data_IF_805515916047
#
_entry.id   IF_805515916047
#
_cell.length_a   1.000
_cell.length_b   1.000
_cell.length_c   1.000
_cell.angle_alpha   90.00
_cell.angle_beta   90.00
_cell.angle_gamma   90.00
#
_symmetry.space_group_name_H-M   'P 1'
#
loop_
_entity.id
_entity.type
_entity.pdbx_description
1 polymer ?
#
# COMPACT_ATOMS: atom_id res chain seq x y z
N UNK A 1 -34.54 19.60 -53.80
CA UNK A 1 -34.45 18.92 -52.33
C UNK A 1 -33.13 18.02 -52.36
N UNK A 2 -31.86 18.97 -51.57
CA UNK A 2 -30.62 18.32 -50.61
C UNK A 2 -31.06 17.53 -49.18
N UNK A 3 -30.91 16.23 -49.67
CA UNK A 3 -31.63 15.27 -48.05
C UNK A 3 -29.78 15.37 -47.47
N UNK A 4 -29.84 16.28 -46.72
CA UNK A 4 -28.36 16.30 -45.78
C UNK A 4 -29.07 14.93 -44.71
N UNK A 5 -28.01 14.25 -44.55
CA UNK A 5 -28.25 13.28 -43.52
C UNK A 5 -27.06 13.98 -42.84
N UNK A 6 -27.98 14.19 -41.29
CA UNK A 6 -26.86 14.16 -40.51
C UNK A 6 -26.80 12.89 -39.65
N UNK A 7 -24.80 12.30 -40.11
CA UNK A 7 -24.49 11.64 -39.38
C UNK A 7 -24.79 12.34 -37.51
N UNK A 8 -24.77 10.99 -36.58
CA UNK A 8 -25.03 11.46 -35.16
C UNK A 8 -23.59 11.01 -35.07
N UNK A 9 -22.64 11.76 -34.75
CA UNK A 9 -20.89 11.78 -33.94
C UNK A 9 -21.66 11.18 -32.49
N UNK A 10 -21.89 10.04 -31.90
CA UNK A 10 -21.45 9.21 -31.09
C UNK A 10 -20.32 9.86 -30.09
N UNK A 11 -20.33 10.71 -29.45
CA UNK A 11 -18.98 11.09 -28.43
C UNK A 11 -18.82 10.34 -27.40
N UNK A 12 -18.19 9.46 -27.79
CA UNK A 12 -17.34 8.52 -26.59
C UNK A 12 -16.61 9.50 -25.26
N UNK A 13 -17.72 9.74 -24.77
CA UNK A 13 -17.90 10.13 -23.70
C UNK A 13 -16.34 9.49 -22.70
N UNK A 14 -14.68 9.51 -22.90
CA UNK A 14 -13.78 8.47 -22.31
C UNK A 14 -14.18 9.24 -20.81
N UNK A 15 -14.64 8.72 -20.03
CA UNK A 15 -14.68 9.26 -18.73
C UNK A 15 -13.25 9.03 -18.53
N UNK A 16 -12.48 9.95 -17.83
CA UNK A 16 -10.97 10.52 -17.35
C UNK A 16 -10.72 9.42 -16.04
N UNK A 17 -10.46 8.23 -16.19
CA UNK A 17 -10.11 7.53 -14.92
C UNK A 17 -9.12 8.03 -14.48
N UNK A 18 -8.71 9.33 -13.71
CA UNK A 18 -7.94 9.80 -12.36
C UNK A 18 -7.35 8.57 -11.69
N UNK A 19 -6.18 7.77 -12.40
CA UNK A 19 -5.77 7.38 -11.24
C UNK A 19 -4.65 8.20 -10.41
N UNK A 20 -5.10 8.18 -8.85
CA UNK A 20 -4.20 8.90 -8.11
C UNK A 20 -4.01 8.02 -6.95
N UNK A 21 -2.50 8.15 -7.47
CA UNK A 21 -1.18 7.28 -6.41
C UNK A 21 -1.27 8.46 -5.55
N UNK A 22 -1.25 7.93 -4.27
CA UNK A 22 -0.54 8.43 -2.90
C UNK A 22 0.52 7.22 -2.20
N UNK A 23 1.78 8.45 -1.99
CA UNK A 23 3.05 7.40 -1.65
C UNK A 23 2.97 8.00 -0.08
N UNK A 24 3.50 7.46 1.12
CA UNK A 24 4.06 7.71 2.30
C UNK A 24 4.73 6.96 2.91
N UNK A 25 5.94 7.35 3.19
CA UNK A 25 7.07 7.01 3.44
C UNK A 25 7.49 7.36 5.41
N UNK A 26 8.50 6.14 5.96
CA UNK A 26 8.63 6.66 7.00
C UNK A 26 10.53 5.80 6.94
N UNK A 27 10.69 7.01 7.67
CA UNK A 27 12.41 5.96 8.01
C UNK A 27 12.71 6.44 9.60
N UNK A 28 13.29 5.40 9.71
CA UNK A 28 13.64 5.07 11.46
C UNK A 28 14.64 4.43 11.45
N UNK A 29 15.84 4.86 12.39
CA UNK A 29 17.10 4.57 11.76
C UNK A 29 17.24 3.85 10.70
N UNK A 30 17.91 2.55 10.67
CA UNK A 30 18.04 1.76 9.67
C UNK A 30 16.84 1.10 8.59
N UNK A 31 15.61 0.78 9.55
CA UNK A 31 14.29 0.79 8.63
C UNK A 31 13.49 1.89 8.01
N UNK A 32 13.37 1.67 6.56
CA UNK A 32 12.25 2.36 5.72
C UNK A 32 11.37 1.86 5.43
N UNK A 33 10.23 2.30 5.31
CA UNK A 33 8.97 1.95 4.89
C UNK A 33 8.42 2.70 3.50
N UNK A 34 8.09 2.08 2.75
CA UNK A 34 6.87 2.75 1.56
C UNK A 34 5.65 2.46 1.97
N UNK A 35 4.71 2.90 1.35
CA UNK A 35 3.69 2.78 0.96
C UNK A 35 2.73 3.17 -0.02
N UNK A 36 2.06 2.96 -0.72
CA UNK A 36 1.83 3.54 -2.39
C UNK A 36 0.15 3.40 -1.76
N UNK A 37 -0.55 3.94 -2.04
CA UNK A 37 -2.34 3.69 -2.35
C UNK A 37 -2.49 3.81 -3.67
N UNK A 38 -2.71 3.01 -4.44
CA UNK A 38 -3.53 3.56 -5.73
C UNK A 38 -4.76 3.37 -5.96
N UNK A 39 -5.59 4.41 -6.66
CA UNK A 39 -7.19 3.93 -6.67
C UNK A 39 -7.51 4.00 -8.18
N UNK A 40 -8.16 3.26 -8.81
CA UNK A 40 -8.78 2.81 -10.16
C UNK A 40 -10.22 2.65 -10.42
N UNK A 41 -10.71 3.94 -10.73
CA UNK A 41 -12.49 3.39 -10.13
C UNK A 41 -13.02 3.40 -8.85
N UNK A 42 -13.24 1.90 -8.48
CA UNK A 42 -13.64 1.78 -7.05
C UNK A 42 -12.92 0.90 -6.44
N UNK A 43 -11.59 0.43 -7.07
CA UNK A 43 -10.78 -0.73 -7.00
C UNK A 43 -9.87 0.47 -5.99
N UNK A 44 -9.04 -0.31 -4.62
CA UNK A 44 -8.00 0.14 -4.22
C UNK A 44 -7.14 -0.37 -4.19
N UNK A 45 -5.96 -0.24 -4.80
CA UNK A 45 -4.44 -0.98 -4.74
C UNK A 45 -3.96 -0.26 -3.21
N UNK A 46 -2.98 -1.54 -2.74
CA UNK A 46 -2.05 -0.91 -2.02
C UNK A 46 -0.76 -2.12 -1.92
N UNK A 47 0.48 -1.08 -1.99
CA UNK A 47 1.74 -1.64 -1.94
C UNK A 47 2.45 -0.99 -0.83
N UNK A 48 3.10 -2.28 -0.04
CA UNK A 48 3.85 -2.05 1.21
C UNK A 48 5.36 -2.71 0.70
N UNK A 49 6.14 -1.31 1.00
CA UNK A 49 7.58 -1.96 0.54
C UNK A 49 8.21 -1.62 2.01
N UNK A 50 8.70 -2.57 2.86
CA UNK A 50 10.17 -2.57 3.90
C UNK A 50 11.51 -2.65 3.36
N UNK A 51 12.34 -1.72 3.88
CA UNK A 51 13.35 -2.04 4.16
C UNK A 51 14.52 -1.95 5.04
N UNK A 52 15.44 -2.98 5.20
CA UNK A 52 16.00 -2.51 6.79
C UNK A 52 17.56 -2.90 6.76
N UNK A 53 18.27 -1.99 7.45
CA UNK A 53 20.06 -2.02 7.42
C UNK A 53 20.37 -1.63 8.17
N UNK A 54 21.04 -2.58 9.46
CA UNK A 54 21.40 -2.94 10.18
C UNK A 54 22.71 -1.60 10.38
N UNK A 55 22.34 -0.70 11.36
CA UNK A 55 23.20 0.74 11.30
C UNK A 55 23.77 0.65 13.06
N UNK A 56 25.12 0.66 13.11
CA UNK A 56 25.61 1.03 14.61
C UNK A 56 25.57 -0.23 15.49
N UNK A 57 25.93 -0.25 16.31
CA UNK A 57 25.91 -1.71 17.42
C UNK A 57 24.52 -1.71 18.14
N UNK A 58 23.20 -0.97 17.64
CA UNK A 58 22.44 -1.52 18.25
C UNK A 58 21.64 -2.62 17.02
N UNK A 59 21.81 -2.86 16.37
CA UNK A 59 21.71 -3.77 15.92
C UNK A 59 22.64 -5.05 15.02
N UNK A 60 23.59 -4.83 16.09
CA UNK A 60 24.46 -5.75 16.06
C UNK A 60 24.15 -7.25 15.94
N UNK A 61 24.31 -8.20 15.14
CA UNK A 61 24.08 -9.60 15.04
C UNK A 61 22.74 -9.79 13.97
N UNK A 62 22.21 -8.50 13.62
CA UNK A 62 20.40 -8.69 12.62
C UNK A 62 21.19 -8.30 11.37
N UNK A 63 20.60 -8.98 10.36
CA UNK A 63 20.84 -9.01 9.42
C UNK A 63 20.04 -7.71 8.05
N UNK A 64 20.59 -7.65 7.23
CA UNK A 64 19.49 -6.56 5.81
C UNK A 64 18.55 -7.35 5.77
N UNK A 65 17.39 -7.02 5.53
CA UNK A 65 16.17 -7.35 4.64
C UNK A 65 15.15 -6.83 3.92
N UNK A 66 14.47 -6.90 2.82
CA UNK A 66 13.88 -6.62 2.04
C UNK A 66 12.73 -7.21 1.35
N UNK A 67 11.08 -6.60 1.73
CA UNK A 67 9.98 -7.01 1.60
C UNK A 67 8.78 -6.61 1.20
N UNK A 68 8.28 -7.28 -0.17
CA UNK A 68 7.41 -6.28 -0.72
C UNK A 68 5.71 -6.98 0.02
N UNK A 69 4.53 -6.52 0.01
CA UNK A 69 3.35 -7.08 0.10
C UNK A 69 2.84 -5.96 -0.93
N UNK A 70 1.85 -6.49 -1.55
CA UNK A 70 0.99 -5.78 -3.09
C UNK A 70 -0.42 -6.46 -3.27
N UNK A 71 -1.28 -5.99 -3.52
CA UNK A 71 -2.78 -6.46 -3.34
C UNK A 71 -3.72 -5.57 -3.57
N UNK A 72 -4.92 -5.65 -3.63
CA UNK A 72 -6.21 -5.24 -3.68
C UNK A 72 -6.25 -4.85 -1.96
N UNK A 73 -6.56 -3.70 -1.65
CA UNK A 73 -7.32 -3.12 -0.46
C UNK A 73 -8.90 -2.85 -0.17
N UNK A 74 -9.75 -3.49 1.03
CA UNK A 74 -11.11 -3.57 1.16
C UNK A 74 -10.92 -1.88 2.27
N UNK A 75 -11.43 -0.95 1.97
CA UNK A 75 -12.48 0.21 2.67
C UNK A 75 -13.33 -0.48 3.60
N UNK A 76 -13.18 -0.27 5.05
CA UNK A 76 -13.82 -0.92 6.27
C UNK A 76 -14.50 0.22 6.65
N UNK A 77 -13.75 1.62 6.67
CA UNK A 77 -14.14 2.82 7.31
C UNK A 77 -13.36 4.05 6.34
N UNK A 78 -13.38 5.21 5.96
CA UNK A 78 -13.49 6.20 5.65
C UNK A 78 -11.86 6.80 5.90
N UNK A 79 -11.37 5.92 6.86
CA UNK A 79 -10.08 5.96 7.22
C UNK A 79 -9.06 5.11 7.32
N UNK A 80 -10.11 3.98 7.07
CA UNK A 80 -9.30 2.26 7.15
C UNK A 80 -9.43 1.66 6.17
N UNK A 81 -8.36 1.35 5.65
CA UNK A 81 -8.07 0.07 4.92
C UNK A 81 -7.43 -1.07 4.98
N UNK A 82 -8.06 -2.10 4.86
CA UNK A 82 -7.45 -3.84 4.93
C UNK A 82 -6.99 -4.32 3.64
N UNK A 83 -5.51 -4.58 3.72
CA UNK A 83 -4.98 -5.41 2.35
C UNK A 83 -4.76 -6.91 3.35
N UNK A 84 -5.08 -8.12 2.66
CA UNK A 84 -4.95 -9.33 3.26
C UNK A 84 -4.21 -9.95 1.82
N UNK A 85 -3.12 -10.64 2.17
CA UNK A 85 -2.38 -11.55 0.84
C UNK A 85 -2.27 -13.00 1.97
N UNK A 86 -2.55 -13.82 0.82
CA UNK A 86 -2.19 -15.34 1.23
C UNK A 86 -1.20 -15.63 1.54
N UNK A 87 -0.37 -16.11 2.29
CA UNK A 87 1.49 -17.14 2.31
C UNK A 87 0.85 -18.30 1.00
N UNK A 88 2.43 -18.19 0.43
CA UNK A 88 1.84 -18.84 -0.36
C UNK A 88 2.24 -20.31 0.31
N UNK A 89 1.12 -21.19 -0.56
CA UNK A 89 1.25 -22.85 -0.01
C UNK A 89 0.56 -23.07 1.06
N UNK A 90 0.20 -21.69 2.08
CA UNK A 90 -0.12 -22.00 3.37
C UNK A 90 -1.67 -21.54 3.78
N UNK A 91 -2.68 -22.09 4.56
CA UNK A 91 -4.22 -21.50 4.90
C UNK A 91 -3.95 -20.53 5.96
N UNK A 92 -3.22 -19.40 5.62
CA UNK A 92 -2.49 -18.09 6.44
C UNK A 92 -2.90 -17.00 5.62
N UNK A 93 -2.82 -15.98 6.31
CA UNK A 93 -3.05 -14.48 5.60
C UNK A 93 -2.48 -13.33 6.34
N UNK A 94 -1.33 -12.96 5.75
CA UNK A 94 -0.89 -11.52 6.49
C UNK A 94 -2.06 -10.76 5.97
N UNK A 95 -2.41 -9.86 7.29
CA UNK A 95 -3.34 -8.85 7.33
C UNK A 95 -3.08 -7.61 7.46
N UNK A 96 -2.78 -6.59 6.65
CA UNK A 96 -2.39 -5.34 7.21
C UNK A 96 -3.86 -3.66 7.20
N UNK A 97 -3.48 -3.45 8.34
CA UNK A 97 -4.37 -3.00 8.74
C UNK A 97 -4.28 -1.33 8.88
N UNK A 98 -4.33 -0.29 7.57
CA UNK A 98 -3.86 0.78 7.30
C UNK A 98 -4.80 1.90 7.76
N UNK A 99 -4.22 2.84 8.88
CA UNK A 99 -5.33 4.14 9.35
C UNK A 99 -4.52 5.22 8.92
N UNK A 100 -5.59 5.87 8.24
CA UNK A 100 -5.07 7.26 7.89
C UNK A 100 -5.45 7.68 8.30
N UNK A 101 -4.60 9.43 8.51
CA UNK A 101 -5.37 10.46 8.98
C UNK A 101 -4.88 11.58 8.44
N UNK A 102 -5.04 12.17 7.69
CA UNK A 102 -4.83 13.47 6.57
C UNK A 102 -3.70 12.91 6.20
N UNK A 103 -2.23 13.68 6.14
CA UNK A 103 -1.38 13.14 5.29
C UNK A 103 -0.63 12.22 6.08
N UNK A 104 -1.11 11.44 6.71
CA UNK A 104 -0.43 10.68 8.19
C UNK A 104 -0.71 9.60 7.86
N UNK A 105 -0.29 8.05 7.97
CA UNK A 105 -0.85 6.22 7.73
C UNK A 105 -0.12 6.05 8.94
N UNK A 106 -0.83 5.05 9.60
CA UNK A 106 0.05 4.24 10.42
C UNK A 106 -0.57 2.76 10.04
N UNK A 107 0.07 1.53 9.91
CA UNK A 107 0.33 0.41 9.40
C UNK A 107 -0.28 -0.73 10.73
N UNK A 108 -0.68 -1.43 11.30
CA UNK A 108 -1.11 -2.46 11.89
C UNK A 108 -0.66 -4.22 10.74
N UNK A 109 -0.16 -5.21 11.21
CA UNK A 109 0.19 -6.21 10.75
C UNK A 109 -0.55 -7.30 11.61
N UNK A 110 -0.98 -8.06 11.36
CA UNK A 110 -1.36 -9.97 12.03
C UNK A 110 -0.02 -10.26 12.13
N UNK A 111 -0.04 -11.25 12.82
CA UNK A 111 0.98 -12.21 13.33
C UNK A 111 1.42 -13.80 11.94
N UNK A 112 0.69 -13.38 11.33
CA UNK A 112 0.91 -14.40 10.18
C UNK A 112 1.66 -13.60 8.92
N UNK A 113 2.00 -12.00 9.11
CA UNK A 113 2.64 -11.77 8.14
C UNK A 113 4.31 -12.02 8.56
N UNK A 114 4.49 -12.52 10.16
CA UNK A 114 6.24 -13.14 9.81
C UNK A 114 6.37 -14.47 9.26
N UNK A 115 5.50 -14.79 8.55
CA UNK A 115 5.44 -15.77 7.52
C UNK A 115 6.35 -15.30 6.48
N UNK A 116 5.61 -13.94 6.26
CA UNK A 116 6.34 -13.09 4.48
C UNK A 116 7.90 -12.79 5.11
N UNK A 117 7.60 -12.44 5.99
CA UNK A 117 8.91 -11.52 6.70
C UNK A 117 10.17 -12.17 7.44
N UNK A 118 11.29 -12.12 7.28
CA UNK A 118 11.96 -12.58 8.49
C UNK A 118 12.21 -11.38 9.19
N UNK A 119 12.91 -12.18 11.00
CA UNK A 119 12.18 -11.62 11.98
C UNK A 119 12.35 -9.99 12.34
N UNK A 120 13.23 -9.04 11.40
CA UNK A 120 13.77 -7.56 11.45
C UNK A 120 12.79 -6.89 10.68
N UNK A 121 12.35 -7.19 9.17
CA UNK A 121 11.49 -7.00 8.69
C UNK A 121 10.13 -6.65 9.39
N UNK A 122 9.24 -5.37 9.70
CA UNK A 122 7.86 -5.47 9.89
C UNK A 122 6.91 -4.42 8.95
N UNK A 123 6.01 -4.83 8.29
CA UNK A 123 5.63 -3.81 7.59
C UNK A 123 4.30 -2.79 8.66
N UNK A 124 4.17 -3.46 9.76
CA UNK A 124 3.95 -2.17 11.03
C UNK A 124 4.73 -1.29 10.99
N UNK A 125 3.83 -0.68 11.56
CA UNK A 125 4.68 1.64 11.43
C UNK A 125 4.72 1.01 13.08
N UNK A 126 4.91 -0.13 13.96
CA UNK A 126 4.90 -0.07 15.40
C UNK A 126 3.99 1.64 16.09
N UNK A 127 2.53 2.23 15.58
CA UNK A 127 2.27 3.38 15.65
C UNK A 127 3.30 4.76 15.70
N UNK A 128 4.17 4.73 14.70
CA UNK A 128 5.17 6.03 14.18
C UNK A 128 4.24 5.83 12.96
N UNK A 129 3.94 7.49 12.71
CA UNK A 129 3.28 7.62 11.53
C UNK A 129 4.42 7.32 10.07
N UNK A 130 3.72 6.78 9.03
CA UNK A 130 4.53 6.99 7.98
C UNK A 130 3.95 8.64 6.79
N UNK A 131 4.69 9.27 6.38
CA UNK A 131 3.98 10.53 6.16
C UNK A 131 4.01 10.53 4.43
N UNK A 132 2.88 11.44 4.26
CA UNK A 132 2.46 11.73 2.67
C UNK A 132 3.53 12.61 2.02
N UNK A 133 3.99 11.61 0.70
CA UNK A 133 5.27 12.50 0.07
C UNK A 133 4.57 13.43 -0.79
N UNK A 134 4.29 14.63 -0.97
CA UNK A 134 3.91 15.68 -2.01
C UNK A 134 4.25 15.75 -3.25
#
# INVERSE_FOLDING_TARGET
>A
MKRVSAAVVGLLFSANVFAIAQHYVRQDGGHVQHMKINKVGDEIGVEVDVDFEPVGSVDEGKRPCSHTVSGSAEKVADNELVLKKQVEGEARYCELKIHLKGDAAVIDQSKDCDYFLGTYCKFASEGKPLLLVK
#
